data_IF_656980071876
#
_entry.id   IF_656980071876
#
_cell.length_a   1.000
_cell.length_b   1.000
_cell.length_c   1.000
_cell.angle_alpha   90.00
_cell.angle_beta   90.00
_cell.angle_gamma   90.00
#
_symmetry.space_group_name_H-M   'P 1'
#
loop_
_entity.id
_entity.type
_entity.pdbx_description
1 polymer ?
#
# COMPACT_ATOMS: atom_id res chain seq x y z
N UNK A 1 -30.17 3.15 -21.25
CA UNK A 1 -29.68 1.40 -20.78
C UNK A 1 -28.45 1.61 -21.36
N UNK A 2 -27.13 0.96 -20.78
CA UNK A 2 -26.41 1.21 -19.59
C UNK A 2 -25.22 1.95 -19.58
N UNK A 3 -25.41 2.88 -18.75
CA UNK A 3 -25.06 2.98 -17.34
C UNK A 3 -23.51 1.75 -17.10
N UNK A 4 -22.73 1.54 -17.92
CA UNK A 4 -20.97 1.16 -17.57
C UNK A 4 -21.03 1.73 -16.27
N UNK A 5 -21.43 0.94 -14.92
CA UNK A 5 -20.72 1.32 -13.50
C UNK A 5 -19.78 0.66 -13.20
N UNK A 6 -18.19 1.26 -13.59
CA UNK A 6 -17.58 1.88 -12.41
C UNK A 6 -17.64 0.45 -12.07
N UNK A 7 -16.44 -0.61 -12.19
CA UNK A 7 -15.63 -1.58 -11.59
C UNK A 7 -14.85 -0.68 -10.06
N UNK A 8 -15.46 -0.12 -9.01
CA UNK A 8 -15.26 0.12 -7.36
C UNK A 8 -15.87 -0.36 -6.79
N UNK A 9 -15.58 -2.00 -6.94
CA UNK A 9 -15.23 -2.75 -5.97
C UNK A 9 -14.08 -2.37 -5.07
N UNK A 10 -14.67 -1.13 -4.04
CA UNK A 10 -14.37 -0.79 -2.89
C UNK A 10 -14.87 -1.63 -2.27
N UNK A 11 -14.63 -3.14 -1.92
CA UNK A 11 -15.00 -4.11 -1.26
C UNK A 11 -14.09 -3.03 0.18
N UNK A 12 -14.57 -3.39 1.46
CA UNK A 12 -14.03 -3.12 2.58
C UNK A 12 -12.76 -4.63 2.88
N UNK A 13 -12.43 -5.01 1.95
CA UNK A 13 -11.39 -5.38 1.57
C UNK A 13 -10.52 -5.12 0.42
N UNK A 14 -9.29 -4.23 0.95
CA UNK A 14 -8.39 -3.78 0.46
C UNK A 14 -8.38 -4.00 -1.69
N UNK A 15 -8.91 -2.93 -1.98
CA UNK A 15 -9.01 -2.91 -3.31
C UNK A 15 -8.99 -2.34 -4.01
N UNK A 16 -7.77 -1.06 -4.42
CA UNK A 16 -6.89 -0.61 -4.78
C UNK A 16 -5.79 -0.93 -5.15
N UNK A 17 -5.45 -1.80 -6.09
CA UNK A 17 -4.69 -2.42 -6.60
C UNK A 17 -3.88 -1.54 -7.31
N UNK A 18 -2.31 -0.99 -6.54
CA UNK A 18 -1.76 -0.24 -6.93
C UNK A 18 -0.41 -1.28 -7.88
N UNK A 19 -0.50 -0.17 -9.19
CA UNK A 19 0.47 -1.21 -9.57
C UNK A 19 2.19 -1.33 -9.32
N UNK A 20 2.07 -3.02 -8.65
CA UNK A 20 3.25 -3.22 -8.37
C UNK A 20 4.56 -2.99 -8.74
N UNK A 21 4.47 -2.85 -10.13
CA UNK A 21 5.83 -2.02 -11.40
C UNK A 21 5.99 -0.61 -10.47
N UNK A 22 5.01 -0.17 -9.78
CA UNK A 22 5.77 1.00 -9.70
C UNK A 22 6.16 1.28 -8.52
N UNK A 23 5.57 0.72 -7.29
CA UNK A 23 6.74 0.27 -6.57
C UNK A 23 7.84 -0.82 -6.39
N UNK A 24 8.50 -1.07 -7.81
CA UNK A 24 9.39 -2.16 -7.22
C UNK A 24 10.63 -1.16 -7.23
N UNK A 25 10.63 0.12 -8.13
CA UNK A 25 12.11 1.32 -7.08
C UNK A 25 11.98 1.59 -6.46
N UNK A 26 10.75 1.41 -5.30
CA UNK A 26 10.73 2.12 -4.12
C UNK A 26 11.10 0.51 -3.12
N UNK A 27 11.87 -0.49 -2.96
CA UNK A 27 12.33 -1.27 -2.59
C UNK A 27 13.45 -1.00 -1.82
N UNK A 28 13.58 -0.45 -0.49
CA UNK A 28 14.90 -0.34 0.30
C UNK A 28 14.87 0.97 0.67
N UNK A 29 13.28 2.11 0.27
CA UNK A 29 13.58 3.32 0.82
C UNK A 29 12.37 3.42 1.86
N UNK A 30 12.81 4.57 2.17
CA UNK A 30 11.44 5.16 2.71
C UNK A 30 10.01 5.50 2.43
N UNK A 31 8.83 4.72 2.47
CA UNK A 31 7.69 4.66 1.85
C UNK A 31 6.90 5.48 2.52
N UNK A 32 6.09 6.35 2.32
CA UNK A 32 4.88 6.55 3.22
C UNK A 32 3.94 6.39 2.61
N UNK A 33 3.03 5.54 2.98
CA UNK A 33 1.98 4.54 2.76
C UNK A 33 0.48 5.46 3.48
N UNK A 34 -0.05 5.59 2.62
CA UNK A 34 -1.49 6.15 3.34
C UNK A 34 -2.51 4.56 3.11
N UNK A 35 -3.35 4.51 3.94
CA UNK A 35 -4.54 3.22 4.00
C UNK A 35 -5.58 3.84 3.63
N UNK A 36 -6.48 3.23 3.14
CA UNK A 36 -7.87 3.91 2.23
C UNK A 36 -8.74 4.44 3.97
N UNK A 37 -8.50 3.53 4.95
CA UNK A 37 -9.01 3.99 6.74
C UNK A 37 -8.32 5.28 6.99
N UNK A 38 -7.78 6.00 6.23
CA UNK A 38 -7.67 7.43 6.40
C UNK A 38 -6.18 7.22 7.34
N UNK A 39 -5.91 5.91 7.47
CA UNK A 39 -4.48 5.86 8.51
C UNK A 39 -3.06 5.94 7.68
N UNK A 40 -2.08 6.81 7.85
CA UNK A 40 -1.15 6.82 7.57
C UNK A 40 0.21 6.80 8.20
N UNK A 41 1.42 5.99 7.42
CA UNK A 41 2.47 5.71 8.31
C UNK A 41 3.81 5.11 7.59
N UNK A 42 4.86 6.27 7.84
CA UNK A 42 5.83 5.69 7.71
C UNK A 42 6.31 4.05 7.40
N UNK A 43 6.78 3.65 6.44
CA UNK A 43 6.94 2.26 6.14
C UNK A 43 8.04 2.31 5.73
N UNK A 44 9.42 1.07 5.74
CA UNK A 44 10.44 1.09 5.03
C UNK A 44 9.95 -0.04 4.69
N UNK A 45 9.80 -0.39 3.31
CA UNK A 45 9.47 -1.81 2.19
C UNK A 45 10.89 -2.60 2.15
N UNK A 46 11.24 -3.66 2.63
CA UNK A 46 12.26 -4.33 2.29
C UNK A 46 11.86 -5.24 1.25
N UNK A 47 11.20 -5.31 0.77
CA UNK A 47 10.45 -6.42 0.25
C UNK A 47 9.14 -6.36 -0.61
N UNK A 48 8.93 -6.26 -1.97
CA UNK A 48 7.44 -6.27 -2.64
C UNK A 48 7.86 -7.71 -3.58
N UNK A 49 6.27 -7.91 -3.47
CA UNK A 49 6.05 -9.27 -4.38
C UNK A 49 4.89 -8.37 -5.04
N UNK A 50 4.34 -9.34 -5.79
CA UNK A 50 3.52 -9.25 -7.10
C UNK A 50 1.81 -7.97 -6.39
N UNK A 51 1.24 -8.67 -4.96
CA UNK A 51 0.44 -8.34 -4.92
C UNK A 51 0.25 -7.68 -3.32
N UNK A 52 1.86 -8.03 -2.52
CA UNK A 52 2.08 -7.96 -1.37
C UNK A 52 3.17 -7.69 -0.87
N UNK A 53 3.44 -6.33 0.09
CA UNK A 53 4.74 -5.70 0.59
C UNK A 53 4.36 -5.84 2.25
N UNK A 54 6.26 -6.58 1.95
CA UNK A 54 6.42 -6.03 3.30
C UNK A 54 7.80 -5.59 4.07
N UNK A 55 7.72 -4.74 5.15
CA UNK A 55 8.54 -4.16 5.54
C UNK A 55 8.45 -3.48 6.98
N UNK A 56 9.27 -2.81 7.48
CA UNK A 56 8.79 -2.20 8.86
C UNK A 56 8.17 -0.99 8.89
N UNK A 57 7.38 -0.83 9.67
CA UNK A 57 6.35 0.68 9.71
C UNK A 57 7.07 0.93 10.98
N UNK A 58 6.73 2.33 11.10
CA UNK A 58 6.72 3.25 12.41
C UNK A 58 5.57 3.34 12.79
N UNK A 59 5.89 2.97 14.26
CA UNK A 59 4.64 2.83 14.92
C UNK A 59 4.76 4.12 16.06
N UNK A 60 5.38 4.94 15.56
CA UNK A 60 5.74 6.15 16.57
C UNK A 60 6.55 6.05 17.62
N UNK A 61 7.31 4.98 17.96
CA UNK A 61 8.11 4.77 18.82
C UNK A 61 9.11 3.56 18.96
N UNK A 62 8.84 2.28 18.00
CA UNK A 62 9.72 1.61 17.23
C UNK A 62 9.52 0.98 15.93
N UNK A 63 10.11 0.56 15.10
CA UNK A 63 10.40 -0.57 13.94
C UNK A 63 9.45 -1.09 14.18
N UNK A 64 8.38 -1.59 13.76
CA UNK A 64 7.61 -2.87 14.03
C UNK A 64 7.97 -3.64 12.22
N UNK A 65 7.86 -4.69 12.58
CA UNK A 65 7.65 -5.32 11.23
C UNK A 65 6.57 -6.19 10.55
N UNK A 66 6.19 -5.50 9.82
CA UNK A 66 4.48 -5.86 9.33
C UNK A 66 4.41 -6.30 7.94
N UNK A 67 3.32 -6.48 7.35
CA UNK A 67 2.94 -7.01 6.03
C UNK A 67 2.23 -6.61 5.50
N UNK A 68 1.70 -5.70 4.20
CA UNK A 68 0.43 -5.30 3.44
C UNK A 68 0.42 -5.42 2.09
N UNK A 69 -1.04 -6.40 1.84
CA UNK A 69 -1.52 -6.09 0.51
C UNK A 69 -1.59 -4.76 0.23
N UNK A 70 -1.05 -4.99 -1.25
CA UNK A 70 -0.74 -3.78 -2.01
C UNK A 70 -2.12 -2.90 -2.62
N UNK A 71 -3.37 -4.25 -1.91
CA UNK A 71 -4.42 -3.29 -2.65
C UNK A 71 -5.10 -2.77 -1.52
N UNK A 72 -4.42 -2.84 -0.19
CA UNK A 72 -5.03 -2.29 0.75
C UNK A 72 -4.56 -0.56 0.39
N UNK A 73 -3.38 -0.25 0.00
CA UNK A 73 -3.14 1.01 -0.38
C UNK A 73 -3.53 1.75 -1.11
N UNK A 74 -4.30 2.84 -0.41
CA UNK A 74 -5.02 3.72 -1.71
C UNK A 74 -3.77 4.77 -2.37
N UNK A 75 -2.89 4.93 -1.45
CA UNK A 75 -1.86 5.62 -2.20
C UNK A 75 -0.51 5.84 -1.21
N UNK A 76 0.36 5.62 -2.18
CA UNK A 76 1.90 5.69 -1.40
C UNK A 76 2.57 6.92 -1.76
N UNK A 77 4.25 6.90 -1.35
CA UNK A 77 4.91 8.09 -2.12
C UNK A 77 6.29 7.60 -1.52
N UNK A 78 6.99 7.78 -2.81
CA UNK A 78 8.75 6.92 -2.16
C UNK A 78 9.83 8.67 -2.26
N UNK A 79 10.39 8.35 -0.64
CA UNK A 79 11.04 9.56 -0.67
C UNK A 79 12.37 9.26 -1.24
#
# INVERSE_FOLDING_TARGET
MPEDLINKDKSDVCTYAVDPGALRPCVFKYVYIWLDNGNSFWAWLTYVGRKSASGWRWNSQRWVYFGVDLNCIDYFECY
#
